data_IF_661832336077
#
_entry.id   IF_661832336077
#
_cell.length_a   1.000
_cell.length_b   1.000
_cell.length_c   1.000
_cell.angle_alpha   90.00
_cell.angle_beta   90.00
_cell.angle_gamma   90.00
#
_symmetry.space_group_name_H-M   'P 1'
#
loop_
_entity.id
_entity.type
_entity.pdbx_description
1 polymer ?
#
# COMPACT_ATOMS: atom_id res chain seq x y z
N UNK A 1 -9.43 -23.67 4.28
CA UNK A 1 -10.10 -22.71 2.67
C UNK A 1 -10.02 -23.68 1.47
N UNK A 2 -8.94 -24.41 1.68
CA UNK A 2 -8.79 -25.68 0.69
C UNK A 2 -9.78 -26.50 0.36
N UNK A 3 -10.74 -26.99 1.61
CA UNK A 3 -11.74 -27.91 1.64
C UNK A 3 -13.37 -27.49 1.22
N UNK A 4 -13.26 -26.47 0.82
CA UNK A 4 -14.69 -25.98 0.73
C UNK A 4 -15.34 -25.30 -0.88
N UNK A 5 -14.15 -24.87 -1.83
CA UNK A 5 -14.74 -24.66 -3.18
C UNK A 5 -13.27 -24.74 -4.41
N UNK A 6 -13.36 -25.60 -5.10
CA UNK A 6 -13.44 -25.74 -6.19
C UNK A 6 -12.39 -24.02 -6.92
N UNK A 7 -12.18 -23.12 -6.09
CA UNK A 7 -11.87 -21.60 -6.64
C UNK A 7 -10.31 -22.07 -6.67
N UNK A 8 -9.39 -21.28 -7.42
CA UNK A 8 -8.28 -21.19 -7.57
C UNK A 8 -7.62 -20.52 -6.23
N UNK A 9 -8.05 -20.56 -5.18
CA UNK A 9 -7.53 -20.23 -3.58
C UNK A 9 -5.90 -19.15 -4.04
N UNK A 10 -5.54 -19.76 -4.83
CA UNK A 10 -3.87 -19.27 -4.76
C UNK A 10 -3.85 -17.87 -5.52
N UNK A 11 -4.94 -18.07 -6.66
CA UNK A 11 -4.98 -16.75 -8.03
C UNK A 11 -5.75 -15.87 -6.96
N UNK A 12 -6.70 -15.96 -6.40
CA UNK A 12 -7.31 -15.03 -5.32
C UNK A 12 -7.08 -14.15 -4.77
N UNK A 13 -5.84 -15.17 -3.85
CA UNK A 13 -5.12 -14.36 -2.99
C UNK A 13 -3.72 -13.29 -3.55
N UNK A 14 -3.63 -13.79 -5.07
CA UNK A 14 -2.46 -12.85 -6.11
C UNK A 14 -3.22 -11.57 -6.17
N UNK A 15 -4.80 -12.23 -6.76
CA UNK A 15 -5.55 -10.97 -7.20
C UNK A 15 -5.83 -9.58 -5.82
N UNK A 16 -6.51 -10.38 -4.45
CA UNK A 16 -6.24 -9.63 -3.43
C UNK A 16 -5.28 -8.45 -3.12
N UNK A 17 -3.95 -9.57 -3.13
CA UNK A 17 -2.76 -8.95 -2.82
C UNK A 17 -2.16 -7.58 -4.27
N UNK A 18 -2.87 -7.61 -4.98
CA UNK A 18 -2.75 -6.24 -6.55
C UNK A 18 -4.29 -5.36 -6.13
N UNK A 19 -4.80 -5.68 -5.59
CA UNK A 19 -5.99 -5.37 -4.91
C UNK A 19 -6.26 -4.39 -3.66
N UNK A 20 -5.25 -4.57 -3.14
CA UNK A 20 -4.36 -4.17 -2.07
C UNK A 20 -3.94 -2.67 -2.05
N UNK A 21 -2.56 -3.18 -3.24
CA UNK A 21 -1.50 -2.40 -3.64
C UNK A 21 -2.61 -1.01 -4.67
N UNK A 22 -3.48 -1.38 -5.59
CA UNK A 22 -4.47 -0.49 -6.54
C UNK A 22 -5.07 0.07 -5.61
N UNK A 23 -5.78 -0.33 -4.51
CA UNK A 23 -6.75 0.54 -3.30
C UNK A 23 -5.94 1.29 -2.61
N UNK A 24 -5.12 0.97 -1.66
CA UNK A 24 -4.33 1.36 -1.27
C UNK A 24 -3.40 2.95 -1.42
N UNK A 25 -3.71 3.09 -2.65
CA UNK A 25 -2.42 3.90 -3.28
C UNK A 25 -3.85 5.15 -3.63
N UNK A 26 -4.62 5.43 -3.66
CA UNK A 26 -5.79 6.34 -3.81
C UNK A 26 -5.39 7.68 -2.82
N UNK A 27 -5.35 6.73 -1.49
CA UNK A 27 -5.23 7.69 0.07
C UNK A 27 -4.17 7.73 0.73
N UNK A 28 -3.98 8.90 1.63
CA UNK A 28 -2.70 9.11 2.05
C UNK A 28 -3.04 8.36 3.32
N UNK A 29 -3.51 7.91 3.88
CA UNK A 29 -4.09 6.56 4.76
C UNK A 29 -4.10 5.50 4.22
N UNK A 30 -4.02 5.01 3.19
CA UNK A 30 -4.50 3.88 2.50
C UNK A 30 -2.85 2.73 2.47
N UNK A 31 -1.69 3.61 2.86
CA UNK A 31 -0.23 2.63 3.11
C UNK A 31 0.92 3.05 3.71
N UNK A 32 1.74 2.82 4.51
CA UNK A 32 2.76 3.97 5.15
C UNK A 32 3.57 4.92 4.42
N UNK A 33 3.69 4.49 3.13
CA UNK A 33 4.35 5.07 1.93
C UNK A 33 3.81 6.74 1.62
N UNK A 34 2.47 6.46 1.59
CA UNK A 34 1.65 7.38 1.13
C UNK A 34 1.32 9.04 2.44
N UNK A 35 1.40 8.31 3.73
CA UNK A 35 1.68 8.94 4.75
C UNK A 35 2.93 9.90 4.94
N UNK A 36 3.74 9.43 4.81
CA UNK A 36 5.15 10.08 4.36
C UNK A 36 5.16 10.88 3.55
N UNK A 37 4.87 10.35 2.26
CA UNK A 37 5.09 11.63 1.19
C UNK A 37 3.80 12.90 1.08
N UNK A 38 2.86 12.45 1.92
CA UNK A 38 1.50 13.33 2.03
C UNK A 38 2.07 14.71 3.24
N UNK A 39 2.77 13.91 4.13
CA UNK A 39 3.37 15.14 5.19
C UNK A 39 4.39 15.81 4.88
N UNK A 40 5.92 15.09 4.08
CA UNK A 40 6.18 15.85 3.21
C UNK A 40 5.99 16.68 2.26
N UNK A 41 4.78 16.44 1.46
CA UNK A 41 4.35 17.25 0.72
C UNK A 41 3.40 18.83 0.15
N UNK A 42 3.38 18.76 1.68
CA UNK A 42 2.64 19.98 1.86
C UNK A 42 0.83 20.43 1.48
N UNK A 43 0.44 19.02 0.93
CA UNK A 43 -0.86 18.82 0.23
C UNK A 43 -1.71 18.93 1.17
N UNK A 44 -3.19 19.11 1.21
CA UNK A 44 -4.39 19.38 1.87
C UNK A 44 -4.63 17.12 1.75
N UNK A 45 -5.32 16.78 2.66
CA UNK A 45 -5.93 14.85 2.17
C UNK A 45 -6.59 14.94 1.06
N UNK A 46 -7.20 16.41 0.10
CA UNK A 46 -8.01 15.86 -0.96
C UNK A 46 -6.89 16.35 -2.03
N UNK A 47 -5.66 17.37 -1.86
CA UNK A 47 -5.56 17.66 -2.92
C UNK A 47 -4.59 15.98 -3.20
N UNK A 48 -4.04 15.29 -1.69
CA UNK A 48 -3.07 14.68 -2.38
C UNK A 48 -4.06 12.91 -2.65
N UNK A 49 -5.18 12.91 -2.35
CA UNK A 49 -6.10 12.21 -2.91
C UNK A 49 -6.50 11.83 -4.59
N UNK A 50 -6.75 13.18 -5.01
CA UNK A 50 -6.76 13.93 -6.16
C UNK A 50 -5.24 13.40 -7.27
N UNK A 51 -4.47 14.01 -6.86
CA UNK A 51 -3.52 13.85 -7.51
C UNK A 51 -2.76 12.12 -7.48
N UNK A 52 -3.65 11.18 -6.80
CA UNK A 52 -3.34 10.09 -6.72
C UNK A 52 -4.68 9.23 -7.59
N UNK A 53 -5.56 9.54 -7.79
CA UNK A 53 -6.91 9.26 -8.11
C UNK A 53 -6.99 8.90 -9.88
N UNK A 54 -6.06 9.57 -10.32
CA UNK A 54 -6.12 9.10 -12.00
C UNK A 54 -5.27 8.11 -12.25
N UNK A 55 -4.20 7.55 -11.70
CA UNK A 55 -3.51 6.23 -11.45
C UNK A 55 -4.43 4.76 -10.58
N UNK A 56 -5.08 5.22 -9.82
CA UNK A 56 -5.40 4.74 -9.03
C UNK A 56 -6.69 4.04 -9.59
N UNK A 57 -7.65 4.86 -10.29
CA UNK A 57 -8.64 4.60 -11.35
C UNK A 57 -8.08 3.50 -12.50
N UNK A 58 -6.96 3.79 -12.97
CA UNK A 58 -6.82 2.86 -14.28
C UNK A 58 -6.01 1.78 -13.54
N UNK A 59 -5.55 1.65 -12.37
CA UNK A 59 -4.68 0.30 -11.89
C UNK A 59 -6.06 -0.19 -11.07
N UNK A 60 -7.17 0.08 -11.37
CA UNK A 60 -8.50 -0.56 -10.72
C UNK A 60 -8.85 -0.97 -12.34
N UNK A 61 -8.99 -0.13 -12.67
CA UNK A 61 -9.74 -0.79 -14.01
C UNK A 61 -8.86 -1.72 -14.55
N UNK A 62 -7.60 -1.42 -14.88
CA UNK A 62 -6.86 -2.96 -15.40
C UNK A 62 -7.00 -4.18 -14.32
N UNK A 63 -7.23 -4.07 -12.99
CA UNK A 63 -7.38 -4.90 -12.01
C UNK A 63 -8.41 -6.02 -12.32
N UNK A 64 -9.66 -5.00 -12.77
CA UNK A 64 -11.23 -5.38 -13.12
C UNK A 64 -11.49 -6.04 -14.44
N UNK A 65 -10.59 -5.83 -15.37
CA UNK A 65 -10.41 -6.55 -16.72
C UNK A 65 -9.25 -7.79 -16.49
N UNK A 66 -8.46 -7.56 -16.06
CA UNK A 66 -7.72 -9.03 -15.46
C UNK A 66 -8.56 -9.87 -14.75
N UNK A 67 -9.14 -9.67 -13.81
CA UNK A 67 -10.47 -10.58 -13.15
C UNK A 67 -11.27 -11.08 -13.98
N UNK A 68 -12.49 -9.76 -14.94
CA UNK A 68 -13.06 -10.63 -15.95
C UNK A 68 -12.23 -11.63 -16.64
N UNK A 69 -11.39 -11.77 -16.95
CA UNK A 69 -10.74 -12.98 -18.06
C UNK A 69 -10.37 -13.77 -16.96
N UNK A 70 -9.82 -13.71 -15.86
CA UNK A 70 -8.72 -14.69 -15.05
C UNK A 70 -9.97 -15.66 -14.40
N UNK A 71 -11.03 -15.15 -13.80
CA UNK A 71 -11.84 -15.92 -12.78
C UNK A 71 -13.16 -16.29 -13.87
N UNK A 72 -13.83 -17.40 -13.92
CA UNK A 72 -14.99 -17.50 -14.27
C UNK A 72 -16.30 -17.54 -13.38
N UNK A 73 -17.22 -16.92 -13.97
CA UNK A 73 -18.29 -16.45 -13.57
C UNK A 73 -19.63 -17.57 -12.71
N UNK A 74 -18.96 -18.24 -12.43
CA UNK A 74 -19.86 -19.40 -11.72
C UNK A 74 -20.22 -18.65 -10.48
N UNK A 75 -21.16 -19.07 -10.49
CA UNK A 75 -22.24 -18.99 -8.75
C UNK A 75 -21.28 -19.48 -7.72
N UNK A 76 -20.80 -18.73 -7.18
CA UNK A 76 -20.31 -19.52 -5.62
C UNK A 76 -21.00 -20.29 -4.36
N UNK A 77 -21.11 -21.34 -4.86
CA UNK A 77 -21.89 -22.48 -3.89
C UNK A 77 -21.23 -22.57 -2.57
N UNK A 78 -21.71 -21.58 -1.62
CA UNK A 78 -21.78 -21.31 -0.66
C UNK A 78 -22.27 -22.54 0.44
N UNK A 79 -21.01 -23.42 1.04
CA UNK A 79 -20.83 -24.48 1.87
C UNK A 79 -21.89 -23.75 3.16
N UNK A 80 -22.66 -23.80 3.22
CA UNK A 80 -23.20 -23.82 4.98
C UNK A 80 -23.12 -24.08 5.78
N UNK A 81 -21.99 -23.43 6.85
CA UNK A 81 -21.87 -24.27 8.23
C UNK A 81 -20.96 -23.23 9.01
N UNK A 82 -20.66 -22.02 8.85
CA UNK A 82 -20.10 -20.78 9.48
C UNK A 82 -21.15 -19.81 10.20
N UNK A 83 -21.12 -20.00 11.02
CA UNK A 83 -21.73 -18.39 12.14
C UNK A 83 -21.31 -17.76 11.30
N UNK A 84 -22.26 -16.79 10.48
CA UNK A 84 -21.50 -15.44 10.07
C UNK A 84 -21.02 -14.16 11.58
N UNK A 85 -20.25 -13.63 11.07
CA UNK A 85 -20.38 -12.62 12.30
C UNK A 85 -21.18 -11.61 12.47
N UNK A 86 -21.67 -11.41 13.43
CA UNK A 86 -22.97 -10.71 13.63
C UNK A 86 -22.76 -9.14 13.67
N UNK A 87 -23.39 -8.63 12.45
CA UNK A 87 -23.35 -7.27 12.53
C UNK A 87 -23.50 -6.33 13.58
N UNK A 88 -22.36 -5.86 13.74
CA UNK A 88 -22.11 -4.41 14.74
C UNK A 88 -22.18 -3.18 13.83
N UNK A 89 -23.16 -2.72 14.50
CA UNK A 89 -23.08 -1.21 13.42
C UNK A 89 -23.03 -0.13 14.13
N UNK A 90 -23.25 -0.53 15.72
CA UNK A 90 -22.75 0.63 16.16
C UNK A 90 -21.07 0.99 16.17
N UNK A 91 -20.27 -0.52 15.99
CA UNK A 91 -18.77 -0.11 15.72
C UNK A 91 -18.26 0.37 14.83
N UNK A 92 -19.28 -0.03 13.75
CA UNK A 92 -19.07 0.87 12.23
C UNK A 92 -19.12 1.64 12.26
N UNK A 93 -19.96 2.68 12.54
CA UNK A 93 -19.94 3.86 12.85
C UNK A 93 -19.30 4.45 13.55
N UNK A 94 -19.25 3.94 14.73
CA UNK A 94 -18.22 4.82 15.65
C UNK A 94 -16.91 4.68 15.27
N UNK A 95 -16.12 3.06 14.28
CA UNK A 95 -15.19 3.28 14.02
C UNK A 95 -14.88 4.66 12.83
N UNK A 96 -15.84 4.85 11.94
CA UNK A 96 -15.63 5.68 10.99
C UNK A 96 -16.04 6.84 11.02
N UNK A 97 -16.97 7.61 12.41
CA UNK A 97 -16.39 8.95 13.07
C UNK A 97 -15.27 9.48 13.46
N UNK A 98 -15.07 8.25 14.78
CA UNK A 98 -13.14 8.50 14.75
C UNK A 98 -12.47 8.56 14.13
N UNK A 99 -12.23 7.47 12.98
CA UNK A 99 -11.61 7.92 11.51
C UNK A 99 -11.54 8.94 10.91
N UNK A 100 -12.61 9.77 10.84
CA UNK A 100 -12.74 10.78 10.43
C UNK A 100 -11.99 12.23 11.33
N UNK A 101 -12.55 12.17 12.47
CA UNK A 101 -11.79 12.80 13.35
C UNK A 101 -10.18 12.84 13.60
N UNK A 102 -9.53 11.50 13.16
CA UNK A 102 -8.15 11.53 13.29
C UNK A 102 -7.98 11.83 11.67
N UNK A 103 -8.66 11.68 10.55
CA UNK A 103 -8.11 12.50 9.60
C UNK A 103 -8.11 14.03 9.21
N UNK A 104 -9.29 14.76 10.26
CA UNK A 104 -8.92 16.44 10.53
C UNK A 104 -8.13 16.42 11.54
N UNK A 105 -7.62 15.77 12.88
CA UNK A 105 -6.67 16.08 13.51
C UNK A 105 -5.58 15.64 12.51
N UNK A 106 -4.96 14.50 11.99
CA UNK A 106 -3.87 15.01 10.74
C UNK A 106 -3.71 15.98 10.11
N UNK A 107 -4.93 16.79 9.43
CA UNK A 107 -4.77 17.72 8.59
C UNK A 107 -4.72 19.13 9.48
N UNK A 108 -4.76 19.27 10.54
CA UNK A 108 -4.31 20.03 11.62
C UNK A 108 -3.04 20.27 11.89
N UNK A 109 -2.46 18.85 11.80
CA UNK A 109 -1.45 19.00 12.60
C UNK A 109 -0.78 18.54 13.95
N UNK A 110 -2.36 17.80 14.47
CA UNK A 110 -2.24 17.77 15.52
C UNK A 110 -2.33 16.11 15.74
N UNK A 111 -1.65 15.49 15.50
CA UNK A 111 -2.04 14.15 15.36
C UNK A 111 -1.68 13.53 16.88
N UNK A 112 -0.60 14.01 17.84
CA UNK A 112 -0.70 13.43 18.92
C UNK A 112 -2.09 13.40 19.21
N UNK A 113 -2.62 14.61 19.64
CA UNK A 113 -4.19 14.77 20.07
C UNK A 113 -5.11 13.92 19.46
N UNK A 114 -4.65 13.64 18.27
CA UNK A 114 -6.14 12.97 17.19
C UNK A 114 -5.66 11.04 17.66
N UNK A 115 -4.34 10.98 18.03
CA UNK A 115 -4.41 9.52 18.79
C UNK A 115 -4.58 9.09 19.93
N UNK A 116 -4.60 10.17 20.99
CA UNK A 116 -5.43 10.51 22.07
C UNK A 116 -6.58 10.13 22.02
N UNK A 117 -7.20 10.94 21.47
CA UNK A 117 -9.21 10.72 21.15
C UNK A 117 -9.30 9.64 20.65
N UNK A 118 -9.09 9.10 19.57
CA UNK A 118 -9.30 7.63 19.15
C UNK A 118 -8.99 6.66 20.21
N UNK A 119 -7.66 6.56 20.44
CA UNK A 119 -7.65 5.75 21.75
C UNK A 119 -8.48 5.82 22.91
N UNK A 120 -8.58 6.95 23.38
CA UNK A 120 -10.07 7.28 24.59
C UNK A 120 -11.30 6.47 24.09
N UNK A 121 -11.57 7.03 22.69
CA UNK A 121 -13.02 6.64 21.86
C UNK A 121 -13.02 5.05 21.90
N UNK A 122 -12.05 4.54 21.48
CA UNK A 122 -12.02 2.92 21.38
C UNK A 122 -11.60 2.23 23.14
N UNK A 123 -11.33 2.78 23.69
CA UNK A 123 -11.04 2.40 25.40
C UNK A 123 -12.82 2.61 25.89
N UNK A 124 -13.32 3.71 25.64
CA UNK A 124 -14.55 3.39 26.19
C UNK A 124 -15.54 2.56 25.42
N UNK A 125 -15.57 2.56 23.71
CA UNK A 125 -16.66 2.08 23.15
C UNK A 125 -16.40 0.41 22.84
N UNK A 126 -14.73 0.03 22.84
CA UNK A 126 -14.54 -1.22 22.27
C UNK A 126 -13.18 -1.39 22.35
N UNK A 127 -12.93 -1.93 23.95
CA UNK A 127 -11.33 -2.22 24.61
C UNK A 127 -10.72 -3.13 24.01
N UNK A 128 -11.37 -4.36 23.07
CA UNK A 128 -11.00 -5.18 22.52
C UNK A 128 -9.97 -5.24 21.33
N UNK A 129 -10.60 -3.80 20.86
CA UNK A 129 -10.10 -3.53 19.20
C UNK A 129 -8.54 -3.25 19.44
N UNK A 130 -8.04 -2.30 20.85
CA UNK A 130 -7.01 -1.90 20.83
C UNK A 130 -6.31 -3.00 21.17
N UNK A 131 -6.85 -4.17 21.92
CA UNK A 131 -5.80 -5.32 21.73
C UNK A 131 -5.64 -6.13 20.53
N UNK A 132 -6.69 -6.37 19.35
CA UNK A 132 -6.76 -7.13 18.46
C UNK A 132 -5.42 -6.46 17.33
N UNK A 133 -5.67 -5.30 17.53
CA UNK A 133 -4.41 -4.74 16.83
C UNK A 133 -2.93 -5.52 16.44
N UNK A 134 -2.63 -5.51 14.99
CA UNK A 134 -0.95 -6.46 15.31
C UNK A 134 -0.16 -5.90 15.76
N UNK A 135 0.27 -5.47 16.98
CA UNK A 135 1.38 -5.05 17.27
C UNK A 135 2.53 -5.15 17.39
N UNK A 136 2.49 -6.50 16.47
CA UNK A 136 4.28 -6.99 15.63
C UNK A 136 4.64 -6.55 14.39
N UNK A 137 3.59 -6.35 14.11
CA UNK A 137 3.45 -5.63 12.53
C UNK A 137 4.05 -3.88 12.57
N UNK A 138 3.66 -3.38 13.82
CA UNK A 138 3.81 -2.51 14.25
C UNK A 138 5.55 -2.10 14.63
N UNK A 139 6.26 -2.59 15.43
CA UNK A 139 7.34 -3.06 15.99
C UNK A 139 8.17 -3.44 14.48
N UNK A 140 7.47 -4.37 13.74
CA UNK A 140 8.47 -4.64 12.92
C UNK A 140 8.76 -3.26 11.77
N UNK A 141 7.75 -2.53 11.05
CA UNK A 141 7.78 -1.02 10.87
C UNK A 141 8.31 -0.14 11.85
N UNK A 142 8.90 0.03 13.08
CA UNK A 142 9.67 1.23 13.71
C UNK A 142 11.32 0.27 13.35
N UNK A 143 11.72 -0.77 13.61
CA UNK A 143 12.42 -1.70 12.99
C UNK A 143 13.23 -0.88 11.63
N UNK A 144 12.48 -1.15 10.59
CA UNK A 144 12.72 -0.86 9.45
C UNK A 144 12.97 0.39 9.39
N UNK A 145 12.37 1.24 9.95
CA UNK A 145 12.65 2.80 10.18
C UNK A 145 13.83 2.87 11.02
N UNK A 146 14.53 2.41 11.55
CA UNK A 146 15.62 2.31 12.56
C UNK A 146 16.60 2.23 11.29
N UNK A 147 17.07 0.87 10.56
CA UNK A 147 17.29 0.65 9.73
C UNK A 147 18.02 1.36 8.62
N UNK A 148 16.28 1.85 8.00
CA UNK A 148 17.08 2.73 6.88
C UNK A 148 17.83 3.96 7.43
N UNK A 149 17.27 4.81 8.33
CA UNK A 149 17.66 5.79 9.15
C UNK A 149 19.61 5.56 9.58
N UNK A 150 19.72 4.56 9.23
CA UNK A 150 21.36 4.01 9.90
C UNK A 150 21.55 3.72 8.74
N UNK A 151 20.73 2.82 7.32
CA UNK A 151 21.62 2.90 6.13
C UNK A 151 21.55 4.58 5.22
N UNK A 152 20.87 5.60 5.98
CA UNK A 152 21.14 6.56 4.66
C UNK A 152 22.41 7.52 5.38
N UNK A 153 22.84 6.77 6.83
CA UNK A 153 24.25 7.79 7.46
C UNK A 153 25.50 7.13 7.21
N UNK A 154 25.25 5.97 6.04
CA UNK A 154 26.40 5.22 5.99
C UNK A 154 27.10 6.17 4.46
N UNK A 155 28.60 6.72 4.53
CA UNK A 155 29.17 7.50 3.51
C UNK A 155 28.87 6.42 2.15
N UNK A 156 29.05 5.60 2.17
CA UNK A 156 28.81 4.83 0.86
C UNK A 156 27.95 4.89 0.19
N UNK A 157 26.84 5.17 0.59
CA UNK A 157 25.25 5.68 0.53
C UNK A 157 25.23 6.86 -0.06
N UNK A 158 25.32 7.76 1.04
CA UNK A 158 25.40 8.96 0.67
C UNK A 158 25.98 9.38 -0.67
N UNK A 159 27.10 8.99 -0.90
CA UNK A 159 27.71 9.13 -2.32
C UNK A 159 27.22 8.89 -3.35
N UNK A 160 26.32 8.11 -3.27
CA UNK A 160 25.54 7.30 -4.55
C UNK A 160 24.16 7.78 -4.53
N UNK A 161 23.63 8.01 -3.76
CA UNK A 161 22.11 9.10 -3.42
C UNK A 161 22.58 10.63 -3.49
N UNK A 162 23.38 10.87 -3.59
CA UNK A 162 23.91 12.43 -3.65
C UNK A 162 23.79 12.56 -5.41
N UNK A 163 24.01 11.72 -6.39
CA UNK A 163 23.08 11.67 -7.69
C UNK A 163 21.86 11.59 -8.20
N UNK A 164 20.61 11.36 -7.37
CA UNK A 164 19.45 10.60 -7.20
C UNK A 164 18.65 11.93 -7.83
N UNK A 165 19.51 12.72 -6.88
CA UNK A 165 18.50 14.43 -6.57
C UNK A 165 18.89 15.18 -8.63
N UNK A 166 19.80 14.65 -8.95
CA UNK A 166 20.39 15.16 -10.16
C UNK A 166 19.51 14.26 -11.33
N UNK A 167 19.21 13.36 -11.69
CA UNK A 167 18.50 11.99 -12.08
C UNK A 167 17.22 13.53 -13.46
N UNK A 168 17.15 12.72 -14.30
CA UNK A 168 16.10 13.12 -15.13
C UNK A 168 14.46 12.41 -14.75
N UNK A 169 13.38 12.92 -15.07
CA UNK A 169 12.27 12.24 -14.76
C UNK A 169 11.83 10.82 -14.61
N UNK A 170 12.50 10.48 -15.85
CA UNK A 170 12.78 9.17 -16.34
C UNK A 170 13.58 8.00 -15.42
N UNK A 171 14.72 8.70 -15.18
CA UNK A 171 15.79 8.33 -14.32
C UNK A 171 15.54 7.87 -12.91
N UNK A 172 14.62 9.17 -12.41
CA UNK A 172 14.21 8.97 -11.08
C UNK A 172 12.65 8.21 -11.34
N UNK A 173 11.70 7.82 -11.67
CA UNK A 173 11.04 6.91 -11.96
C UNK A 173 11.18 5.67 -11.72
N UNK A 174 12.05 5.15 -13.17
CA UNK A 174 12.89 4.03 -12.83
C UNK A 174 13.75 3.41 -11.30
N UNK A 175 14.66 4.35 -11.09
CA UNK A 175 15.23 4.07 -10.27
C UNK A 175 14.44 4.12 -8.72
N UNK A 176 13.21 4.89 -8.89
CA UNK A 176 11.56 4.72 -7.52
C UNK A 176 11.21 3.43 -7.61
N UNK A 177 10.71 2.91 -8.67
CA UNK A 177 9.99 1.42 -8.96
C UNK A 177 11.22 0.84 -8.61
N UNK A 178 12.39 0.72 -9.07
CA UNK A 178 13.54 -0.32 -8.80
C UNK A 178 13.65 -0.30 -7.03
N UNK A 179 14.23 0.40 -6.64
CA UNK A 179 14.30 0.31 -5.19
C UNK A 179 13.21 -0.21 -4.95
N UNK A 180 12.48 -0.05 -4.88
CA UNK A 180 10.59 -0.47 -4.40
C UNK A 180 10.73 -1.92 -4.64
N UNK A 181 11.55 -2.43 -5.62
CA UNK A 181 11.55 -3.90 -5.57
C UNK A 181 12.47 -4.64 -4.56
N UNK A 182 13.77 -4.08 -4.48
CA UNK A 182 14.90 -4.79 -4.18
C UNK A 182 14.62 -4.50 -2.51
N UNK A 183 14.43 -3.38 -2.18
CA UNK A 183 14.20 -2.93 -0.31
C UNK A 183 13.05 -2.65 0.05
N UNK A 184 11.78 -3.10 -0.74
CA UNK A 184 10.38 -3.00 -0.74
C UNK A 184 9.78 -1.27 -0.63
N UNK A 185 8.56 -0.81 -1.03
CA UNK A 185 8.17 0.47 -1.42
C UNK A 185 8.36 1.46 -0.05
N UNK A 186 8.23 0.84 1.52
CA UNK A 186 8.25 1.95 2.34
C UNK A 186 9.61 2.13 2.85
N UNK A 187 11.05 1.49 3.03
CA UNK A 187 11.95 1.94 3.08
C UNK A 187 12.31 3.03 1.90
N UNK A 188 11.87 2.49 0.44
CA UNK A 188 12.40 3.01 -1.02
C UNK A 188 12.08 4.93 -0.75
N UNK A 189 10.87 4.91 -0.58
CA UNK A 189 10.14 6.26 0.29
C UNK A 189 10.88 6.85 1.22
N UNK A 190 11.18 6.32 2.29
CA UNK A 190 11.77 7.13 3.55
C UNK A 190 13.62 7.48 2.66
N UNK A 191 14.32 6.78 1.95
CA UNK A 191 15.45 6.71 1.26
C UNK A 191 15.10 8.05 0.57
N UNK A 192 14.43 7.97 -0.72
CA UNK A 192 14.57 8.92 -1.63
C UNK A 192 13.61 9.98 -0.88
N UNK A 193 12.95 10.22 -0.28
CA UNK A 193 12.42 11.96 0.56
C UNK A 193 13.49 12.16 1.23
N UNK A 194 14.48 11.91 1.74
CA UNK A 194 15.94 12.79 1.89
C UNK A 194 17.01 13.28 0.60
N UNK A 195 16.33 12.95 -0.70
CA UNK A 195 17.02 13.36 -1.81
C UNK A 195 16.45 14.35 -2.62
N UNK A 196 15.15 13.82 -2.89
CA UNK A 196 14.38 14.34 -4.03
C UNK A 196 12.74 14.79 -3.36
N UNK A 197 12.39 15.72 -3.47
CA UNK A 197 10.92 16.32 -2.84
C UNK A 197 9.97 15.31 -3.28
N UNK A 198 9.05 15.12 -2.12
CA UNK A 198 7.77 14.93 -2.08
C UNK A 198 6.69 14.72 -3.44
N UNK A 199 6.89 14.66 -4.76
CA UNK A 199 6.61 14.95 -5.70
C UNK A 199 5.33 13.89 -6.30
N UNK A 200 4.44 14.13 -7.30
CA UNK A 200 3.72 13.06 -7.98
C UNK A 200 4.41 12.11 -8.60
N UNK A 201 5.27 12.49 -9.60
CA UNK A 201 6.41 11.45 -9.71
C UNK A 201 7.09 10.20 -8.79
N UNK A 202 7.40 11.09 -7.91
CA UNK A 202 7.94 10.20 -6.86
C UNK A 202 6.59 9.10 -6.37
N UNK A 203 5.85 9.97 -5.59
CA UNK A 203 4.63 8.96 -4.92
C UNK A 203 3.71 7.97 -6.08
N UNK A 204 4.18 8.15 -7.04
CA UNK A 204 3.31 7.53 -8.53
C UNK A 204 4.46 5.99 -8.63
N UNK A 205 5.61 6.69 -8.67
CA UNK A 205 6.99 5.35 -8.97
C UNK A 205 7.03 4.48 -7.48
N UNK A 206 7.16 5.22 -6.29
CA UNK A 206 6.98 3.89 -5.12
C UNK A 206 5.89 3.37 -5.13
N UNK A 207 4.39 3.88 -5.46
CA UNK A 207 3.41 2.88 -5.19
C UNK A 207 3.57 1.96 -6.46
N UNK A 208 3.75 1.87 -7.53
CA UNK A 208 3.94 1.18 -8.85
C UNK A 208 4.71 0.57 -8.41
N UNK A 209 5.90 0.37 -7.86
CA UNK A 209 6.91 -0.37 -6.85
C UNK A 209 6.10 -1.39 -6.23
N UNK A 210 4.92 -1.15 -5.49
CA UNK A 210 4.37 -2.12 -4.94
C UNK A 210 3.83 -3.59 -5.91
N UNK A 211 3.72 -3.41 -6.63
CA UNK A 211 2.90 -4.26 -7.88
C UNK A 211 4.27 -5.67 -8.54
N UNK A 212 4.83 -5.44 -8.15
CA UNK A 212 6.08 -6.39 -8.76
C UNK A 212 6.42 -7.31 -7.60
N UNK A 213 7.93 -7.71 -7.38
CA UNK A 213 8.34 -8.62 -6.95
C UNK A 213 7.57 -8.93 -4.97
N UNK A 214 8.13 -10.09 -4.81
CA UNK A 214 6.87 -10.70 -3.27
C UNK A 214 7.76 -9.41 -2.20
N UNK A 215 9.12 -9.18 -1.90
CA UNK A 215 9.71 -8.29 -0.73
C UNK A 215 9.63 -6.80 -1.25
N UNK A 216 8.79 -6.69 -2.46
CA UNK A 216 8.82 -4.94 -3.30
C UNK A 216 7.31 -4.42 -2.57
N UNK A 217 6.52 -5.33 -1.60
CA UNK A 217 5.22 -4.51 -1.01
C UNK A 217 5.05 -5.07 0.18
N UNK A 218 4.74 -5.14 1.46
CA UNK A 218 4.15 -5.61 2.80
C UNK A 218 2.49 -6.87 2.36
N UNK A 219 2.01 -5.70 1.31
CA UNK A 219 0.85 -6.59 0.73
C UNK A 219 1.24 -7.65 -0.18
N UNK A 220 2.15 -8.04 -0.50
CA UNK A 220 2.76 -8.98 -1.26
C UNK A 220 3.28 -10.40 -0.14
N UNK A 221 3.94 -9.92 0.73
CA UNK A 221 4.19 -10.88 1.68
C UNK A 221 3.26 -10.98 2.85
N UNK A 222 2.10 -10.54 2.98
CA UNK A 222 1.04 -10.85 3.36
C UNK A 222 0.49 -12.34 2.62
N UNK A 223 -0.05 -11.23 1.48
CA UNK A 223 -0.54 -12.53 0.64
C UNK A 223 0.30 -14.04 0.36
N UNK A 224 1.16 -13.96 0.61
CA UNK A 224 2.51 -15.50 0.23
C UNK A 224 2.14 -15.74 2.13
N UNK A 225 2.02 -15.46 2.94
CA UNK A 225 2.23 -16.02 4.10
C UNK A 225 0.74 -16.62 4.37
N UNK A 226 -0.31 -16.12 3.78
CA UNK A 226 -1.58 -16.68 3.75
C UNK A 226 -2.05 -17.51 2.84
N UNK A 227 -1.38 -18.06 1.77
CA UNK A 227 -0.86 -19.25 0.80
C UNK A 227 -0.74 -20.14 1.32
N UNK A 228 0.05 -20.27 2.13
CA UNK A 228 0.72 -21.60 3.10
C UNK A 228 1.54 -23.00 1.91
N UNK A 229 1.62 -22.11 0.59
CA UNK A 229 2.36 -23.23 -0.67
C UNK A 229 3.58 -22.23 -1.25
N UNK A 230 4.80 -23.31 -1.21
CA UNK A 230 5.55 -22.43 -2.12
C UNK A 230 5.74 -22.14 -3.61
N UNK A 231 4.65 -22.92 -3.89
CA UNK A 231 4.63 -22.99 -5.87
C UNK A 231 3.88 -21.47 -5.67
N UNK A 232 3.26 -20.31 -4.76
CA UNK A 232 2.52 -19.60 -5.16
C UNK A 232 3.92 -18.80 -5.82
N UNK A 233 4.70 -18.55 -5.37
CA UNK A 233 6.06 -17.77 -5.54
C UNK A 233 6.10 -17.44 -7.01
N UNK A 234 6.18 -18.32 -7.81
CA UNK A 234 6.22 -18.37 -9.40
C UNK A 234 5.08 -17.85 -10.09
N UNK A 235 3.96 -18.49 -9.39
CA UNK A 235 2.78 -17.72 -9.69
C UNK A 235 2.40 -16.16 -9.80
N UNK A 236 2.78 -15.86 -8.56
CA UNK A 236 2.70 -14.54 -7.99
C UNK A 236 3.22 -13.66 -9.33
N UNK A 237 4.51 -14.13 -9.41
CA UNK A 237 5.18 -13.47 -10.11
C UNK A 237 4.87 -13.51 -11.74
N UNK A 238 4.21 -14.13 -12.39
CA UNK A 238 3.89 -14.33 -13.82
C UNK A 238 2.84 -13.33 -13.65
N UNK A 239 1.75 -13.33 -13.01
CA UNK A 239 0.73 -12.03 -13.07
C UNK A 239 1.11 -10.32 -12.29
N UNK A 240 2.07 -10.59 -11.40
CA UNK A 240 2.71 -9.61 -10.82
C UNK A 240 3.50 -8.53 -11.65
N UNK A 241 4.95 -9.31 -12.20
CA UNK A 241 5.96 -8.91 -13.63
C UNK A 241 5.14 -7.74 -14.77
N UNK A 242 4.41 -8.67 -15.12
CA UNK A 242 3.31 -7.83 -16.02
C UNK A 242 2.37 -6.59 -15.78
N UNK A 243 1.92 -6.86 -14.38
CA UNK A 243 1.47 -5.65 -13.54
C UNK A 243 2.39 -4.52 -13.00
N UNK A 244 3.54 -4.94 -12.81
CA UNK A 244 4.28 -3.74 -12.70
C UNK A 244 4.78 -3.12 -14.10
N UNK A 245 5.08 -3.42 -15.09
CA UNK A 245 5.49 -3.13 -16.71
C UNK A 245 4.03 -2.78 -16.93
N UNK A 246 3.30 -2.74 -17.11
CA UNK A 246 2.18 -1.83 -17.30
C UNK A 246 1.80 -0.77 -16.57
N UNK A 247 2.47 -1.10 -15.31
CA UNK A 247 1.62 0.04 -14.19
C UNK A 247 2.60 1.13 -14.56
N UNK A 248 3.94 0.80 -15.06
CA UNK A 248 5.07 1.44 -14.72
C UNK A 248 4.98 2.49 -16.72
N UNK A 249 4.75 1.57 -17.40
CA UNK A 249 4.20 2.08 -18.63
C UNK A 249 3.04 3.14 -18.73
N UNK A 250 1.72 2.82 -18.11
CA UNK A 250 0.37 3.83 -18.23
C UNK A 250 1.05 4.91 -17.21
N UNK A 251 1.36 4.60 -16.07
CA UNK A 251 1.77 5.87 -15.33
C UNK A 251 2.48 6.66 -15.77
N UNK A 252 3.67 6.01 -16.11
CA UNK A 252 4.24 7.49 -16.98
C UNK A 252 3.50 8.03 -18.09
N UNK A 253 3.00 7.66 -19.05
CA UNK A 253 2.27 7.91 -19.93
C UNK A 253 1.11 8.89 -19.28
N UNK A 254 0.68 8.64 -18.26
CA UNK A 254 -0.70 9.53 -17.68
C UNK A 254 0.21 10.92 -16.89
N UNK A 255 1.32 10.75 -16.33
CA UNK A 255 1.97 11.72 -15.29
C UNK A 255 2.30 12.24 -16.41
N UNK A 256 2.98 12.36 -18.05
CA UNK A 256 2.95 13.39 -19.40
C UNK A 256 1.67 13.64 -19.44
N UNK A 257 0.33 13.26 -19.37
CA UNK A 257 -0.72 14.27 -19.43
C UNK A 257 -1.02 14.98 -18.88
N UNK A 258 0.06 14.66 -17.41
CA UNK A 258 -0.95 15.41 -16.39
C UNK A 258 -0.01 17.33 -16.63
N UNK A 259 -1.05 18.04 -16.45
CA UNK A 259 -0.25 19.60 -16.48
C UNK A 259 0.51 19.76 -15.43
#
# INVERSE_FOLDING_TARGET
>A
MKKLCAIPVNRLIIFEALAVNACSLLTPVGNPQNILLWGRSGLTFAEFSGQMAPLAVMMMLTLLLLCWFCFPGRALQYHTGTRSPQWQPRLVWSCLGLYVVFLTALELRQELWGLVLVAAGFIVLARRVIVSVDWTLLLVFMAMFIDVHLLTQLPALQGIFNQVGALSHLGLWLTAIGLSQVISNVPSTILLLNYVPASTLLAWAVNIGGFGLLPGSLANLIALRMANDRRIWWRFHFYSLPMLVWAALVGYGLLQLMP
#
